data_IF_565083399866
#
_entry.id   IF_565083399866
#
_cell.length_a   1.000
_cell.length_b   1.000
_cell.length_c   1.000
_cell.angle_alpha   90.00
_cell.angle_beta   90.00
_cell.angle_gamma   90.00
#
_symmetry.space_group_name_H-M   'P 1'
#
loop_
_entity.id
_entity.type
_entity.pdbx_description
1 polymer ?
#
# COMPACT_ATOMS: atom_id res chain seq x y z
N UNK A 1 31.39 -0.91 -9.00
CA UNK A 1 31.04 -1.18 -8.02
C UNK A 1 30.77 -0.53 -7.05
N UNK A 2 29.31 -0.60 -6.19
CA UNK A 2 29.64 0.32 -5.11
C UNK A 2 28.53 -0.37 -4.27
N UNK A 3 28.84 -0.17 -2.57
CA UNK A 3 27.92 -0.95 -1.54
C UNK A 3 28.04 0.21 -0.73
N UNK A 4 26.55 -0.56 0.19
CA UNK A 4 26.69 0.30 1.67
C UNK A 4 25.98 -0.29 2.36
N UNK A 5 26.63 -1.02 3.40
CA UNK A 5 25.62 -2.13 4.54
C UNK A 5 25.66 -1.21 5.89
N UNK A 6 24.05 -1.14 6.18
CA UNK A 6 23.57 -0.63 7.44
C UNK A 6 23.28 -1.70 7.97
N UNK A 7 22.26 -1.28 9.41
CA UNK A 7 21.84 -2.10 10.11
C UNK A 7 20.10 -2.61 9.41
N UNK A 8 19.99 -1.56 8.88
CA UNK A 8 18.65 -1.34 8.36
C UNK A 8 18.79 -2.28 7.16
N UNK A 9 19.86 -2.59 6.07
CA UNK A 9 19.78 -3.48 4.96
C UNK A 9 21.22 -3.02 4.04
N UNK A 10 21.31 -3.96 2.97
CA UNK A 10 22.53 -3.83 2.05
C UNK A 10 22.24 -3.75 0.83
N UNK A 11 22.66 -2.47 0.51
CA UNK A 11 22.62 -2.36 -1.10
C UNK A 11 23.73 -2.20 -1.84
N UNK A 12 24.02 -2.82 -2.85
CA UNK A 12 25.08 -3.22 -3.75
C UNK A 12 24.57 -2.97 -5.32
N UNK A 13 25.32 -1.90 -5.87
CA UNK A 13 25.38 -1.91 -7.14
C UNK A 13 26.64 -2.11 -7.91
N UNK A 14 26.07 -3.18 -8.72
CA UNK A 14 27.12 -3.77 -9.96
C UNK A 14 27.36 -2.99 -11.35
N UNK A 15 26.39 -2.03 -11.48
CA UNK A 15 27.12 -1.15 -12.79
C UNK A 15 25.19 -1.59 -13.35
N UNK A 16 24.55 -2.72 -13.35
CA UNK A 16 23.51 -3.00 -14.30
C UNK A 16 21.96 -2.86 -13.46
N UNK A 17 22.50 -2.99 -12.00
CA UNK A 17 21.29 -3.14 -11.53
C UNK A 17 21.84 -2.92 -9.78
N UNK A 18 20.55 -2.45 -9.21
CA UNK A 18 20.77 -2.29 -7.50
C UNK A 18 19.92 -3.62 -6.68
N UNK A 19 21.11 -4.05 -6.32
CA UNK A 19 20.34 -4.72 -5.36
C UNK A 19 19.90 -4.63 -3.56
N UNK A 20 19.05 -4.69 -3.46
CA UNK A 20 18.31 -4.22 -2.26
C UNK A 20 18.15 -5.45 -1.15
N UNK A 21 18.76 -5.53 0.02
CA UNK A 21 18.62 -6.70 0.66
C UNK A 21 18.58 -6.02 2.01
N UNK A 22 17.00 -6.41 2.53
CA UNK A 22 16.85 -6.14 4.15
C UNK A 22 17.46 -6.43 5.37
N UNK A 23 17.64 -6.04 6.14
CA UNK A 23 18.41 -5.67 7.53
C UNK A 23 17.69 -7.09 7.97
N UNK A 24 18.48 -7.61 9.19
CA UNK A 24 18.19 -8.54 9.92
C UNK A 24 17.67 -8.35 11.21
N UNK A 25 17.35 -6.90 11.45
CA UNK A 25 17.45 -5.91 12.82
C UNK A 25 15.57 -5.72 13.31
N UNK A 26 15.53 -5.79 14.15
CA UNK A 26 13.95 -5.61 15.34
C UNK A 26 13.39 -4.84 14.01
N UNK A 27 14.07 -3.61 13.90
CA UNK A 27 13.73 -2.39 13.76
C UNK A 27 13.20 -2.19 12.17
N UNK A 28 13.48 -3.23 11.35
CA UNK A 28 13.26 -3.47 9.62
C UNK A 28 12.15 -4.10 9.57
N UNK A 29 10.85 -3.28 8.93
CA UNK A 29 9.61 -3.26 8.56
C UNK A 29 9.37 -5.03 8.83
N UNK A 30 8.08 -5.69 8.84
CA UNK A 30 7.67 -7.04 8.88
C UNK A 30 7.77 -7.08 7.26
N UNK A 31 6.96 -6.38 6.26
CA UNK A 31 7.10 -6.67 4.41
C UNK A 31 8.55 -6.38 4.49
N UNK A 32 9.29 -5.14 4.62
CA UNK A 32 10.61 -5.76 3.63
C UNK A 32 10.97 -7.02 3.98
N UNK A 33 10.87 -7.56 4.97
CA UNK A 33 12.10 -8.88 5.77
C UNK A 33 10.80 -10.29 4.96
N UNK A 34 9.89 -9.76 4.75
CA UNK A 34 8.58 -11.26 4.02
C UNK A 34 9.54 -10.64 2.57
N UNK A 35 9.51 -9.48 2.09
CA UNK A 35 9.30 -9.12 0.83
C UNK A 35 10.99 -10.17 -0.16
N UNK A 36 12.10 -10.10 1.03
CA UNK A 36 13.36 -10.36 0.77
C UNK A 36 14.34 -9.52 -0.06
N UNK A 37 15.14 -10.05 -0.35
CA UNK A 37 15.91 -8.90 -1.60
C UNK A 37 15.46 -8.75 -2.68
N UNK A 38 15.28 -7.85 -3.36
CA UNK A 38 14.83 -7.30 -4.54
C UNK A 38 16.21 -6.96 -5.63
N UNK A 39 16.49 -7.12 -6.28
CA UNK A 39 16.88 -6.74 -7.69
C UNK A 39 16.25 -5.55 -8.69
N UNK A 40 16.92 -4.63 -8.66
CA UNK A 40 16.26 -3.58 -9.13
C UNK A 40 16.99 -2.50 -10.51
N UNK A 41 16.84 -3.01 -11.24
CA UNK A 41 17.30 -2.80 -13.15
C UNK A 41 17.97 -1.25 -12.96
N UNK A 42 18.59 -1.21 -13.77
CA UNK A 42 18.85 0.59 -13.63
C UNK A 42 18.10 0.51 -14.76
N UNK A 43 17.27 0.36 -15.47
CA UNK A 43 16.19 0.73 -16.49
C UNK A 43 15.00 1.21 -15.92
N UNK A 44 14.40 0.58 -14.70
CA UNK A 44 13.38 0.50 -13.71
C UNK A 44 13.87 2.19 -12.44
N UNK A 45 14.80 2.78 -12.82
CA UNK A 45 15.15 3.42 -12.03
C UNK A 45 14.78 5.04 -12.61
N UNK A 46 14.18 5.87 -11.92
CA UNK A 46 14.05 7.13 -12.77
C UNK A 46 15.10 8.26 -11.18
N UNK A 47 15.47 7.92 -10.32
CA UNK A 47 16.74 8.36 -9.87
C UNK A 47 17.29 7.86 -8.43
N UNK A 48 17.65 8.86 -7.78
CA UNK A 48 18.47 7.99 -6.35
C UNK A 48 18.90 9.39 -5.89
N UNK A 49 18.37 9.81 -4.08
CA UNK A 49 19.05 10.68 -3.40
C UNK A 49 19.11 10.33 -2.29
N UNK A 50 20.10 11.41 -1.49
CA UNK A 50 20.66 10.73 -0.50
C UNK A 50 20.71 12.34 0.18
N UNK A 51 20.10 12.00 1.59
CA UNK A 51 19.96 13.19 2.22
C UNK A 51 20.39 13.07 3.81
N UNK A 52 21.53 13.80 3.69
CA UNK A 52 21.53 13.86 5.27
C UNK A 52 20.95 14.40 6.39
N UNK A 53 21.34 13.79 7.38
CA UNK A 53 20.45 14.28 8.32
C UNK A 53 21.65 14.79 9.63
N UNK A 54 20.79 15.18 10.88
CA UNK A 54 21.84 15.43 12.50
C UNK A 54 22.06 14.03 12.72
N UNK A 55 21.14 13.21 12.88
CA UNK A 55 21.62 11.82 13.50
C UNK A 55 21.77 10.31 12.87
N UNK A 56 20.75 10.36 11.36
CA UNK A 56 20.83 9.79 10.21
C UNK A 56 20.70 10.07 9.19
N UNK A 57 21.07 9.53 7.49
CA UNK A 57 20.62 10.33 6.71
C UNK A 57 19.99 8.99 5.95
N UNK A 58 19.36 9.17 4.96
CA UNK A 58 18.29 8.42 4.08
C UNK A 58 18.92 8.85 2.55
N UNK A 59 19.20 7.56 1.88
CA UNK A 59 19.14 6.84 0.45
C UNK A 59 17.78 6.77 0.39
N UNK A 60 17.55 7.06 -0.85
CA UNK A 60 15.71 7.31 -1.13
C UNK A 60 16.45 7.02 -2.70
N UNK A 61 15.13 6.06 -3.36
CA UNK A 61 15.40 5.53 -4.79
C UNK A 61 13.91 5.77 -5.04
N UNK A 62 13.81 6.40 -6.68
CA UNK A 62 12.50 6.47 -7.44
C UNK A 62 13.07 5.40 -8.51
N UNK A 63 11.57 5.04 -8.48
CA UNK A 63 11.30 4.13 -9.89
C UNK A 63 10.84 5.27 -11.00
N UNK A 64 10.91 4.72 -12.15
CA UNK A 64 10.19 5.16 -13.11
C UNK A 64 8.76 4.45 -12.53
N UNK A 65 7.62 5.63 -13.04
CA UNK A 65 5.82 5.29 -13.36
C UNK A 65 5.57 3.92 -13.87
N UNK A 66 5.18 3.25 -12.67
CA UNK A 66 4.91 2.30 -13.75
C UNK A 66 5.36 0.63 -13.73
N UNK A 67 6.94 1.18 -12.92
CA UNK A 67 7.79 0.13 -12.96
C UNK A 67 7.58 -0.68 -12.18
N UNK A 68 7.08 -0.92 -10.92
CA UNK A 68 6.48 -2.04 -9.88
C UNK A 68 5.22 -1.38 -9.52
N UNK A 69 4.51 -2.64 -9.36
CA UNK A 69 3.28 -3.26 -9.18
C UNK A 69 3.19 -3.37 -7.70
N UNK A 70 4.28 -3.03 -6.63
CA UNK A 70 3.80 -2.68 -5.20
C UNK A 70 3.78 -1.24 -5.09
N UNK A 71 4.64 -0.55 -5.21
CA UNK A 71 4.29 0.83 -5.84
C UNK A 71 3.32 1.62 -6.33
N UNK A 72 2.97 0.94 -7.44
CA UNK A 72 0.94 1.15 -7.98
C UNK A 72 0.00 1.01 -7.28
N UNK A 73 0.24 -0.29 -6.27
CA UNK A 73 -0.85 -0.55 -5.26
C UNK A 73 -0.57 0.09 -4.21
N UNK A 74 0.06 0.51 -3.58
CA UNK A 74 0.68 1.52 -2.63
C UNK A 74 0.45 2.77 -2.63
N UNK A 75 0.31 3.45 -3.58
CA UNK A 75 0.55 4.96 -4.35
C UNK A 75 1.04 6.02 -3.14
N UNK A 76 1.70 5.84 -3.05
CA UNK A 76 2.83 6.55 -1.44
C UNK A 76 2.27 6.03 -0.42
N UNK A 77 1.80 4.96 0.04
CA UNK A 77 0.99 5.07 1.08
C UNK A 77 1.76 4.15 1.95
N UNK A 78 2.78 3.08 1.32
CA UNK A 78 3.84 1.98 1.87
C UNK A 78 5.24 3.15 2.24
N UNK A 79 4.66 3.80 3.46
CA UNK A 79 5.57 4.43 4.54
C UNK A 79 7.15 3.60 5.37
N UNK A 80 8.07 3.98 5.82
CA UNK A 80 8.83 3.59 7.27
C UNK A 80 8.13 3.11 8.35
N UNK A 81 8.02 1.98 8.46
CA UNK A 81 9.74 0.97 8.62
C UNK A 81 9.33 -0.17 7.10
N UNK A 82 8.35 0.41 6.09
CA UNK A 82 7.95 -0.61 5.51
C UNK A 82 8.34 -0.19 3.77
N UNK A 83 8.71 0.65 3.37
CA UNK A 83 9.65 0.95 2.04
C UNK A 83 10.40 0.78 2.18
N UNK A 84 10.56 -0.33 0.93
CA UNK A 84 11.98 -1.30 0.45
C UNK A 84 12.70 -0.08 -0.33
N UNK A 85 12.01 0.85 -0.34
CA UNK A 85 13.08 1.71 -1.36
C UNK A 85 14.11 2.68 -0.56
N UNK A 86 13.98 2.75 0.48
CA UNK A 86 14.81 3.87 1.28
C UNK A 86 15.55 2.69 2.39
N UNK A 87 17.03 3.45 2.60
CA UNK A 87 17.44 3.39 4.12
C UNK A 87 18.28 3.81 4.81
N UNK A 88 17.88 3.40 5.54
CA UNK A 88 18.30 4.60 7.36
C UNK A 88 19.85 4.39 6.88
N UNK A 89 20.89 5.40 6.61
CA UNK A 89 22.27 5.67 6.94
C UNK A 89 23.22 6.33 7.93
N UNK A 90 23.80 5.57 9.05
CA UNK A 90 23.99 6.24 9.93
C UNK A 90 25.60 6.99 9.79
N UNK A 91 25.74 8.47 10.49
CA UNK A 91 26.63 9.27 10.19
C UNK A 91 27.99 8.91 9.96
N UNK A 92 28.59 7.89 10.33
CA UNK A 92 29.70 7.60 10.06
C UNK A 92 30.26 7.15 8.37
N UNK A 93 28.69 6.70 7.74
CA UNK A 93 28.84 6.09 6.02
C UNK A 93 28.20 6.63 5.38
N UNK A 94 27.91 7.65 5.57
CA UNK A 94 27.06 9.14 4.54
C UNK A 94 28.07 9.63 3.37
N UNK A 95 29.92 9.20 3.84
CA UNK A 95 30.55 9.25 2.40
C UNK A 95 30.39 8.66 1.20
N UNK A 96 29.67 6.93 2.15
CA UNK A 96 29.42 5.64 1.59
C UNK A 96 28.10 5.86 0.40
N UNK A 97 27.46 6.45 1.12
CA UNK A 97 25.95 6.69 0.80
C UNK A 97 26.01 7.44 0.09
N UNK A 98 26.92 8.65 -0.36
CA UNK A 98 27.17 9.60 -1.56
C UNK A 98 27.86 9.06 -2.80
N UNK A 99 28.87 8.01 -2.46
CA UNK A 99 29.67 7.61 -3.23
C UNK A 99 28.09 6.15 -4.13
N UNK A 100 27.54 5.65 -3.26
CA UNK A 100 26.70 4.72 -4.01
C UNK A 100 25.67 5.73 -4.95
N UNK A 101 24.86 6.68 -4.30
CA UNK A 101 24.45 7.57 -5.01
C UNK A 101 25.18 8.52 -6.37
N UNK A 102 26.34 8.76 -6.23
CA UNK A 102 26.64 9.40 -7.58
C UNK A 102 27.06 8.28 -8.27
N UNK A 103 27.68 7.22 -8.10
CA UNK A 103 27.32 5.45 -9.38
C UNK A 103 26.26 5.20 -9.73
N UNK A 104 25.29 5.19 -8.88
CA UNK A 104 23.99 5.39 -9.86
C UNK A 104 23.72 6.33 -10.51
N UNK A 105 23.90 7.62 -10.20
CA UNK A 105 22.90 8.45 -10.88
C UNK A 105 24.55 8.70 -12.38
N UNK A 106 25.70 8.15 -12.22
CA UNK A 106 27.06 8.52 -13.25
C UNK A 106 26.28 7.26 -14.08
N UNK A 107 25.87 5.88 -13.79
CA UNK A 107 25.60 4.35 -14.58
C UNK A 107 24.27 5.10 -15.45
N UNK A 108 22.57 5.88 -14.91
CA UNK A 108 21.57 6.57 -15.13
C UNK A 108 22.19 7.49 -16.43
N UNK A 109 22.97 8.21 -16.45
CA UNK A 109 23.70 9.22 -17.58
C UNK A 109 24.46 8.46 -18.39
N UNK A 110 24.88 7.74 -18.48
CA UNK A 110 25.83 6.91 -19.49
C UNK A 110 25.15 6.08 -20.32
N UNK A 111 23.73 5.51 -20.01
CA UNK A 111 23.24 4.38 -19.93
C UNK A 111 21.90 5.36 -20.90
N UNK A 112 21.57 6.60 -20.37
CA UNK A 112 20.50 7.51 -21.03
C UNK A 112 19.45 6.98 -20.41
N UNK A 113 19.40 6.44 -19.37
CA UNK A 113 17.99 5.80 -19.15
C UNK A 113 16.79 6.81 -18.90
N UNK A 114 15.46 6.99 -19.44
CA UNK A 114 14.34 7.68 -19.41
C UNK A 114 14.15 8.00 -18.14
N UNK A 115 13.83 9.06 -17.79
CA UNK A 115 12.59 8.91 -16.27
C UNK A 115 11.08 8.89 -17.08
N UNK A 116 10.67 8.65 -17.98
CA UNK A 116 9.33 8.75 -18.40
C UNK A 116 9.11 7.44 -17.78
N UNK A 117 7.66 7.73 -17.91
CA UNK A 117 6.46 5.97 -17.42
C UNK A 117 6.92 5.13 -18.40
N UNK A 118 6.80 4.02 -17.31
CA UNK A 118 6.38 2.62 -18.39
C UNK A 118 5.21 2.10 -19.06
N UNK A 119 4.96 1.18 -19.95
CA UNK A 119 3.95 0.39 -20.36
C UNK A 119 3.60 -1.21 -19.34
N UNK A 120 4.77 -1.47 -19.38
CA UNK A 120 5.21 -2.58 -18.79
C UNK A 120 6.08 -2.44 -17.49
N UNK A 121 5.48 -3.89 -16.38
CA UNK A 121 6.31 -3.84 -15.16
C UNK A 121 7.51 -4.15 -15.15
N UNK A 122 8.84 -3.58 -14.87
CA UNK A 122 10.15 -3.58 -14.74
C UNK A 122 10.55 -4.47 -13.62
N UNK A 123 10.22 -4.19 -12.53
CA UNK A 123 10.12 -5.37 -11.22
C UNK A 123 9.37 -6.22 -11.20
N UNK A 124 9.69 -7.67 -10.76
CA UNK A 124 8.76 -8.83 -10.86
C UNK A 124 8.03 -8.48 -9.16
N UNK A 125 6.65 -8.79 -10.16
CA UNK A 125 5.19 -8.93 -8.70
C UNK A 125 6.17 -9.85 -7.30
N UNK A 126 5.60 -10.10 -6.26
CA UNK A 126 5.69 -10.97 -4.99
C UNK A 126 5.56 -12.34 -5.52
N UNK A 127 6.70 -13.40 -4.70
CA UNK A 127 6.16 -14.67 -5.62
C UNK A 127 5.17 -15.58 -5.29
N UNK A 128 4.43 -16.12 -5.63
CA UNK A 128 3.32 -16.70 -5.38
C UNK A 128 3.72 -18.54 -5.73
N UNK A 129 2.82 -19.11 -4.74
CA UNK A 129 1.37 -18.89 -3.90
C UNK A 129 2.13 -18.24 -3.14
N UNK A 130 1.03 -17.60 -2.33
CA UNK A 130 1.27 -16.73 -0.57
C UNK A 130 0.35 -16.42 -0.09
N UNK A 131 0.36 -16.63 1.08
CA UNK A 131 -1.09 -16.36 2.29
C UNK A 131 -0.81 -15.33 3.15
N UNK A 132 -1.42 -14.49 3.11
CA UNK A 132 -1.40 -13.57 4.82
C UNK A 132 -3.14 -13.65 5.60
N UNK A 133 -2.11 -13.32 6.70
CA UNK A 133 -3.62 -13.34 7.44
C UNK A 133 -3.68 -11.90 8.83
N UNK A 134 -4.10 -11.18 7.93
CA UNK A 134 -4.69 -9.55 8.74
C UNK A 134 -5.71 -9.05 8.76
N UNK A 135 -5.98 -8.05 10.18
CA UNK A 135 -7.41 -7.78 10.13
C UNK A 135 -8.51 -9.06 10.49
N UNK A 136 -9.40 -8.60 9.46
CA UNK A 136 -10.88 -9.95 9.60
C UNK A 136 -10.64 -11.08 8.90
N UNK A 137 -9.44 -11.01 8.47
CA UNK A 137 -9.32 -12.26 6.85
C UNK A 137 -7.78 -13.07 6.91
N UNK A 138 -8.02 -13.86 6.15
CA UNK A 138 -6.32 -14.10 5.64
C UNK A 138 -6.95 -14.09 3.80
N UNK A 139 -5.93 -13.54 3.63
CA UNK A 139 -6.26 -13.62 1.60
C UNK A 139 -4.87 -14.74 0.87
N UNK A 140 -5.19 -15.30 -0.05
CA UNK A 140 -4.15 -16.16 -0.28
C UNK A 140 -4.64 -16.03 -2.02
N UNK A 141 -3.23 -15.69 -2.50
CA UNK A 141 -2.99 -16.13 -4.13
C UNK A 141 -2.14 -17.12 -4.98
N UNK A 142 -2.30 -17.80 -5.42
CA UNK A 142 -1.95 -18.72 -6.34
C UNK A 142 -1.22 -18.74 -7.41
N UNK A 143 -1.80 -17.34 -7.98
CA UNK A 143 -1.23 -16.94 -9.30
C UNK A 143 -2.60 -16.94 -10.14
N UNK A 144 -3.76 -17.68 -9.88
CA UNK A 144 -4.80 -17.57 -11.02
C UNK A 144 -6.02 -17.15 -10.05
N UNK A 145 -6.01 -17.79 -9.16
CA UNK A 145 -7.19 -17.60 -7.45
C UNK A 145 -6.83 -16.64 -6.88
N UNK A 146 -7.60 -15.92 -6.23
CA UNK A 146 -7.61 -14.97 -5.02
C UNK A 146 -8.58 -16.13 -4.10
N UNK A 147 -8.02 -16.23 -3.07
CA UNK A 147 -9.46 -16.91 -1.83
C UNK A 147 -9.21 -16.22 -0.48
N UNK A 148 -9.91 -15.72 -0.20
CA UNK A 148 -10.61 -14.82 1.30
C UNK A 148 -11.09 -15.74 2.16
N UNK A 149 -10.67 -15.33 3.15
CA UNK A 149 -11.27 -16.87 4.55
C UNK A 149 -11.02 -15.91 5.79
N UNK A 150 -12.57 -16.04 6.21
CA UNK A 150 -13.03 -14.93 7.51
C UNK A 150 -12.61 -15.91 8.62
N UNK A 151 -12.23 -14.88 9.54
CA UNK A 151 -11.93 -15.37 10.74
C UNK A 151 -12.81 -14.58 12.18
N UNK A 152 -13.11 -15.19 13.01
CA UNK A 152 -14.29 -15.22 14.15
C UNK A 152 -14.59 -13.47 14.12
N UNK A 153 -13.50 -12.13 14.04
CA UNK A 153 -13.73 -11.00 14.24
C UNK A 153 -14.59 -10.62 13.04
N UNK A 154 -14.78 -11.08 11.70
CA UNK A 154 -15.63 -10.98 10.76
C UNK A 154 -16.84 -10.50 10.91
N UNK A 155 -17.70 -9.34 10.58
CA UNK A 155 -18.73 -9.23 10.13
C UNK A 155 -19.90 -10.32 9.99
N UNK A 156 -20.94 -10.28 10.13
CA UNK A 156 -21.89 -11.51 9.74
C UNK A 156 -22.50 -11.35 8.47
N UNK A 157 -22.40 -10.37 7.65
CA UNK A 157 -23.03 -9.87 6.58
C UNK A 157 -21.38 -10.88 5.55
N UNK A 158 -20.44 -10.88 5.94
CA UNK A 158 -19.10 -11.43 5.16
C UNK A 158 -18.96 -13.07 5.55
N UNK A 159 -19.50 -13.23 6.65
CA UNK A 159 -19.36 -14.70 7.12
C UNK A 159 -20.58 -15.54 6.50
N UNK A 160 -21.61 -14.97 7.01
CA UNK A 160 -22.86 -15.52 5.76
C UNK A 160 -22.35 -15.88 4.37
N UNK A 161 -21.73 -14.79 3.54
CA UNK A 161 -21.27 -15.69 1.91
C UNK A 161 -20.12 -16.55 2.20
N UNK A 162 -19.55 -17.05 3.33
CA UNK A 162 -18.62 -17.85 2.90
C UNK A 162 -17.36 -17.41 2.51
N UNK A 163 -16.41 -18.70 3.07
CA UNK A 163 -14.75 -18.20 1.99
C UNK A 163 -14.84 -18.33 0.43
N UNK A 164 -14.40 -16.77 0.17
CA UNK A 164 -14.60 -16.38 -1.39
C UNK A 164 -13.83 -16.86 -2.03
N UNK A 165 -13.64 -17.19 -3.20
CA UNK A 165 -13.09 -17.53 -4.10
C UNK A 165 -12.75 -16.81 -5.59
N UNK A 166 -12.06 -15.93 -6.02
CA UNK A 166 -11.96 -15.17 -6.98
C UNK A 166 -11.05 -15.45 -8.16
N UNK A 167 -11.37 -16.07 -9.50
CA UNK A 167 -10.66 -16.16 -10.64
C UNK A 167 -10.21 -14.53 -11.07
N UNK A 168 -8.97 -14.54 -11.58
CA UNK A 168 -8.09 -13.75 -11.83
C UNK A 168 -8.39 -12.72 -13.14
N UNK A 169 -9.03 -13.83 -13.98
CA UNK A 169 -9.88 -13.29 -15.07
C UNK A 169 -10.95 -12.10 -14.47
N UNK A 170 -11.83 -12.91 -13.71
CA UNK A 170 -12.72 -12.03 -12.69
C UNK A 170 -12.60 -10.57 -12.30
N UNK A 171 -11.00 -10.27 -11.99
CA UNK A 171 -10.95 -9.20 -10.80
C UNK A 171 -10.20 -7.76 -11.99
N UNK A 172 -10.90 -6.95 -11.62
CA UNK A 172 -11.11 -5.78 -12.63
C UNK A 172 -9.76 -5.00 -12.46
N UNK A 173 -9.57 -4.93 -10.96
CA UNK A 173 -8.30 -4.18 -9.98
C UNK A 173 -8.34 -4.61 -9.17
N UNK A 174 -7.21 -4.11 -7.96
CA UNK A 174 -7.18 -4.55 -6.46
C UNK A 174 -6.63 -2.97 -6.11
N UNK A 175 -7.09 -3.22 -4.86
CA UNK A 175 -7.26 -1.75 -4.11
C UNK A 175 -6.50 -1.93 -2.77
N UNK A 176 -5.56 -1.56 -2.38
CA UNK A 176 -5.28 -1.57 -1.10
C UNK A 176 -5.26 -0.29 -0.03
N UNK A 177 -5.61 -0.05 0.83
CA UNK A 177 -5.18 0.82 1.75
C UNK A 177 -5.26 0.68 3.10
N UNK A 178 -3.74 1.26 3.91
CA UNK A 178 -3.41 1.19 5.41
C UNK A 178 -4.40 1.90 6.43
N UNK A 179 -4.66 1.71 7.37
CA UNK A 179 -5.45 2.02 8.26
C UNK A 179 -4.64 3.76 8.54
N UNK A 180 -5.03 4.25 8.80
CA UNK A 180 -4.50 5.56 9.17
C UNK A 180 -5.32 6.30 10.47
N UNK A 181 -4.78 6.81 11.66
CA UNK A 181 -5.60 7.54 11.98
C UNK A 181 -6.83 7.14 13.39
N UNK A 182 -8.08 7.60 12.83
CA UNK A 182 -9.40 6.49 13.03
C UNK A 182 -9.90 5.71 11.94
N UNK A 183 -9.26 5.73 10.53
CA UNK A 183 -9.90 5.19 9.70
C UNK A 183 -9.52 3.71 9.42
N UNK A 184 -10.05 2.71 9.33
CA UNK A 184 -9.70 1.20 8.94
C UNK A 184 -8.99 1.21 7.65
N UNK A 185 -7.82 0.94 7.60
CA UNK A 185 -7.54 0.04 5.97
C UNK A 185 -8.51 -0.66 5.31
N UNK A 186 -8.14 -1.40 4.11
CA UNK A 186 -8.64 -2.39 3.44
C UNK A 186 -7.84 -3.01 2.16
N UNK A 187 -7.80 -4.12 1.91
CA UNK A 187 -7.67 -5.39 0.99
C UNK A 187 -8.78 -5.14 0.08
N UNK A 188 -9.26 -4.68 -0.97
CA UNK A 188 -10.30 -4.64 -1.63
C UNK A 188 -10.03 -5.14 -3.34
N UNK A 189 -10.72 -6.28 -3.37
CA UNK A 189 -10.79 -6.82 -4.80
C UNK A 189 -11.77 -6.25 -5.90
N UNK A 190 -11.69 -5.90 -6.63
CA UNK A 190 -12.89 -5.17 -7.87
C UNK A 190 -13.65 -6.54 -8.57
N UNK A 191 -14.38 -6.69 -8.97
CA UNK A 191 -14.95 -8.07 -9.82
C UNK A 191 -15.88 -7.34 -10.67
N UNK A 192 -15.86 -7.48 -11.94
CA UNK A 192 -15.63 -7.23 -13.30
C UNK A 192 -17.24 -7.07 -13.85
N UNK A 193 -18.10 -7.96 -12.51
CA UNK A 193 -19.84 -7.51 -13.36
C UNK A 193 -20.29 -7.62 -11.34
N UNK A 194 -19.47 -7.58 -10.75
CA UNK A 194 -19.87 -7.31 -9.14
C UNK A 194 -19.67 -5.96 -8.24
N UNK A 195 -19.61 -5.38 -8.85
CA UNK A 195 -19.15 -3.39 -8.34
C UNK A 195 -20.00 -3.53 -6.89
N UNK A 196 -19.69 -3.51 -5.96
CA UNK A 196 -20.02 -2.97 -4.49
C UNK A 196 -19.26 -1.64 -4.01
N UNK A 197 -20.53 -0.84 -3.16
CA UNK A 197 -20.19 0.33 -3.18
C UNK A 197 -20.10 0.02 -1.69
N UNK A 198 -20.42 -1.11 -0.66
CA UNK A 198 -20.51 -0.99 0.44
C UNK A 198 -18.75 -0.94 1.17
N UNK A 199 -19.36 -0.36 2.59
CA UNK A 199 -17.92 -0.36 3.13
C UNK A 199 -17.15 -1.52 3.30
N UNK A 200 -15.87 -1.23 3.06
CA UNK A 200 -14.81 -2.81 3.35
C UNK A 200 -15.39 -3.54 4.28
N UNK A 201 -15.55 -2.91 5.85
CA UNK A 201 -16.22 -3.91 6.70
C UNK A 201 -17.26 -4.74 6.25
N UNK A 202 -18.34 -4.34 5.11
CA UNK A 202 -19.18 -5.68 4.86
C UNK A 202 -19.26 -5.76 3.78
N UNK A 203 -17.94 -5.42 2.71
CA UNK A 203 -18.03 -5.96 1.15
C UNK A 203 -17.06 -7.42 1.55
N UNK A 204 -18.04 -8.84 0.97
CA UNK A 204 -17.29 -9.82 1.08
C UNK A 204 -15.50 -9.75 -0.09
N UNK A 205 -15.49 -9.03 -1.28
CA UNK A 205 -14.63 -9.28 -1.63
C UNK A 205 -13.49 -8.22 -0.82
N UNK A 206 -13.12 -7.65 0.30
CA UNK A 206 -12.66 -6.98 1.00
C UNK A 206 -11.99 -7.45 2.67
N UNK A 207 -10.81 -7.58 2.78
CA UNK A 207 -10.36 -7.65 3.87
C UNK A 207 -10.03 -6.23 4.34
N UNK A 208 -11.08 -6.22 6.14
CA UNK A 208 -10.68 -4.82 6.22
C UNK A 208 -9.55 -4.71 7.19
N UNK A 209 -8.91 -4.06 7.47
CA UNK A 209 -7.30 -3.95 8.34
C UNK A 209 -7.63 -2.71 9.54
N UNK A 210 -6.61 -2.92 10.42
CA UNK A 210 -7.00 -2.16 12.31
C UNK A 210 -5.82 -1.36 12.06
N UNK A 211 -4.52 -1.37 11.68
CA UNK A 211 -3.41 -1.24 11.51
C UNK A 211 -2.01 -1.80 12.24
N UNK A 212 -2.60 -3.50 12.58
CA UNK A 212 -1.55 -4.41 12.98
C UNK A 212 -0.73 -4.11 12.50
N UNK A 213 0.58 -4.82 12.87
CA UNK A 213 2.06 -4.84 12.70
C UNK A 213 2.07 -5.96 11.30
N UNK A 214 0.78 -6.74 11.23
CA UNK A 214 0.89 -7.55 9.57
C UNK A 214 0.26 -6.71 8.69
N UNK A 215 -0.52 -5.81 8.61
CA UNK A 215 -1.40 -5.38 7.60
C UNK A 215 -0.65 -4.53 6.48
N UNK A 216 0.11 -4.31 6.63
CA UNK A 216 1.14 -4.08 5.38
C UNK A 216 1.45 -4.91 4.91
N UNK A 217 1.81 -6.08 4.85
CA UNK A 217 1.28 -7.69 3.99
C UNK A 217 0.48 -7.98 3.72
N UNK A 218 -0.79 -7.03 3.26
CA UNK A 218 -2.11 -6.99 2.78
C UNK A 218 -1.46 -6.52 1.00
N UNK A 219 -0.44 -5.26 1.03
CA UNK A 219 0.07 -4.80 -0.16
C UNK A 219 0.88 -5.95 -1.21
N UNK A 220 1.70 -6.94 -0.36
CA UNK A 220 1.96 -7.94 -1.18
C UNK A 220 1.34 -8.77 -1.87
N UNK A 221 0.32 -9.63 -1.04
CA UNK A 221 -1.06 -9.84 -1.76
C UNK A 221 -1.66 -9.21 -3.05
N UNK A 222 -1.55 -7.84 -2.89
CA UNK A 222 -2.05 -6.90 -3.86
C UNK A 222 -1.03 -6.74 -4.73
N UNK A 223 -0.24 -6.73 -4.52
CA UNK A 223 1.02 -6.58 -5.59
C UNK A 223 1.25 -7.24 -6.52
N UNK A 224 1.04 -8.83 -5.88
CA UNK A 224 1.46 -9.93 -6.78
C UNK A 224 0.41 -10.29 -7.28
N UNK A 225 -1.15 -9.75 -7.42
CA UNK A 225 -2.36 -9.95 -8.16
C UNK A 225 -2.14 -9.12 -9.46
N UNK A 226 -2.35 -7.62 -8.85
CA UNK A 226 -1.85 -6.50 -9.75
C UNK A 226 -0.35 -6.66 -11.05
N UNK A 227 0.69 -7.29 -10.50
CA UNK A 227 1.55 -7.83 -11.25
C UNK A 227 0.79 -8.58 -12.49
N UNK A 228 0.08 -9.84 -12.34
CA UNK A 228 -0.76 -10.66 -13.21
C UNK A 228 -2.00 -9.79 -14.24
N UNK A 229 -2.36 -8.46 -13.78
CA UNK A 229 -3.58 -7.56 -14.40
C UNK A 229 -3.25 -7.00 -15.77
N UNK A 230 -3.70 -6.34 -16.51
CA UNK A 230 -3.27 -5.46 -17.00
C UNK A 230 -2.81 -4.52 -16.58
N UNK A 231 -1.38 -4.04 -17.49
CA UNK A 231 -0.75 -2.70 -16.59
C UNK A 231 -1.56 -1.58 -16.70
N UNK A 232 -1.76 -0.67 -15.91
CA UNK A 232 -2.56 0.65 -15.86
C UNK A 232 -2.43 1.57 -17.60
N UNK A 233 -0.96 1.72 -17.63
CA UNK A 233 -0.66 2.58 -18.86
C UNK A 233 -1.44 1.73 -20.00
N UNK A 234 -1.76 0.54 -20.26
CA UNK A 234 -2.78 -0.43 -21.47
C UNK A 234 -4.01 -0.07 -21.22
N UNK A 235 -4.45 0.59 -19.96
CA UNK A 235 -5.65 0.45 -19.59
C UNK A 235 -6.30 2.19 -20.37
N UNK A 236 -5.48 2.79 -19.75
CA UNK A 236 -5.28 4.24 -20.57
C UNK A 236 -5.42 4.30 -22.07
N UNK A 237 -4.59 3.67 -22.54
CA UNK A 237 -4.20 3.52 -23.78
C UNK A 237 -5.74 3.01 -24.54
N UNK A 238 -5.92 1.96 -24.26
CA UNK A 238 -7.69 1.86 -24.41
C UNK A 238 -8.65 2.34 -24.27
N UNK A 239 -8.58 3.33 -23.04
CA UNK A 239 -9.76 4.26 -22.97
C UNK A 239 -9.43 5.26 -24.00
N UNK A 240 -8.35 5.92 -24.34
CA UNK A 240 -8.13 6.66 -25.01
C UNK A 240 -8.59 7.07 -26.59
N UNK A 241 -7.93 5.12 -26.59
CA UNK A 241 -8.38 4.42 -28.31
C UNK A 241 -10.19 4.81 -28.68
N UNK A 242 -10.78 5.17 -27.88
CA UNK A 242 -12.46 4.94 -27.72
C UNK A 242 -12.64 5.58 -28.99
N UNK A 243 -13.22 5.33 -29.87
CA UNK A 243 -13.62 6.71 -30.66
C UNK A 243 -14.83 7.20 -30.45
N UNK A 244 -14.24 8.03 -30.02
CA UNK A 244 -15.09 9.63 -29.40
C UNK A 244 -16.79 9.29 -30.46
N UNK A 245 -17.84 8.74 -30.25
CA UNK A 245 -18.70 8.35 -30.52
C UNK A 245 -19.48 10.03 -31.77
N UNK A 246 -19.78 10.10 -32.91
CA UNK A 246 -19.71 11.49 -33.65
C UNK A 246 -21.12 11.50 -33.78
N UNK A 247 -21.69 13.08 -33.22
CA UNK A 247 -22.87 13.75 -33.06
C UNK A 247 -22.81 14.66 -31.64
N UNK A 248 -23.26 15.89 -31.82
CA UNK A 248 -23.57 17.16 -32.79
C UNK A 248 -23.08 18.18 -32.59
N UNK A 249 -22.91 18.86 -33.68
CA UNK A 249 -21.89 20.50 -33.60
C UNK A 249 -22.68 21.46 -33.08
N UNK A 250 -22.68 22.03 -31.75
CA UNK A 250 -22.82 23.78 -31.65
C UNK A 250 -21.22 24.33 -31.42
N UNK A 251 -21.53 25.51 -32.15
CA UNK A 251 -20.05 26.93 -32.45
C UNK A 251 -20.37 27.46 -30.85
N UNK A 252 -19.73 28.47 -30.74
CA UNK A 252 -18.89 28.45 -30.02
C UNK A 252 -19.02 29.74 -28.71
N UNK A 253 -18.26 29.58 -26.91
CA UNK A 253 -17.82 30.84 -26.60
C UNK A 253 -19.44 31.53 -25.49
N UNK A 254 -19.27 31.23 -24.44
CA UNK A 254 -19.31 32.34 -23.38
C UNK A 254 -18.75 32.29 -21.82
N UNK A 255 -18.03 32.52 -21.23
CA UNK A 255 -17.75 33.00 -19.93
C UNK A 255 -19.05 33.13 -18.87
N UNK A 256 -18.59 32.70 -17.53
CA UNK A 256 -19.55 31.67 -16.21
C UNK A 256 -20.49 32.99 -15.33
N UNK A 257 -21.74 32.12 -15.26
CA UNK A 257 -22.46 32.57 -14.20
C UNK A 257 -22.49 31.98 -12.91
N UNK A 258 -22.28 32.40 -11.90
CA UNK A 258 -22.15 31.99 -10.07
C UNK A 258 -23.56 31.58 -10.09
N UNK A 259 -23.26 30.76 -8.44
CA UNK A 259 -24.01 30.11 -7.75
C UNK A 259 -24.41 28.99 -7.71
N UNK A 260 -25.10 28.39 -6.18
CA UNK A 260 -24.60 28.29 -4.81
C UNK A 260 -24.29 27.02 -4.40
N UNK A 261 -23.26 26.83 -3.29
CA UNK A 261 -23.43 26.09 -2.63
C UNK A 261 -24.34 25.35 -1.13
N UNK A 262 -24.68 24.62 -0.77
CA UNK A 262 -25.47 24.13 0.49
C UNK A 262 -24.41 23.98 1.55
N UNK A 263 -24.69 24.36 2.94
CA UNK A 263 -24.38 24.06 4.03
C UNK A 263 -24.65 22.87 4.50
N UNK A 264 -23.71 22.44 6.06
CA UNK A 264 -23.89 21.21 6.60
C UNK A 264 -24.66 21.25 7.64
N UNK A 265 -25.33 20.08 8.32
CA UNK A 265 -26.30 19.59 9.43
C UNK A 265 -25.11 18.86 10.73
N UNK A 266 -25.61 18.83 11.39
CA UNK A 266 -24.64 18.76 12.80
C UNK A 266 -23.99 17.74 13.20
N UNK A 267 -22.29 17.30 13.86
CA UNK A 267 -21.90 16.39 13.71
C UNK A 267 -21.75 16.46 15.19
N UNK A 268 -22.08 16.37 16.38
CA UNK A 268 -22.06 16.89 17.60
C UNK A 268 -22.41 15.56 18.69
N UNK A 269 -23.89 15.27 18.14
CA UNK A 269 -24.65 14.28 18.66
C UNK A 269 -24.10 13.02 18.58
N UNK A 270 -23.97 12.53 17.31
CA UNK A 270 -23.35 11.17 16.84
C UNK A 270 -21.75 11.21 17.85
N UNK A 271 -21.36 12.08 17.59
CA UNK A 271 -19.83 11.62 18.67
C UNK A 271 -19.94 11.22 19.85
N UNK A 272 -21.16 11.71 20.61
CA UNK A 272 -21.15 11.62 22.11
C UNK A 272 -22.01 9.64 21.87
N UNK A 273 -22.58 9.57 21.18
CA UNK A 273 -23.07 8.49 20.93
C UNK A 273 -22.13 7.35 20.86
N UNK A 274 -21.28 7.72 19.72
CA UNK A 274 -20.39 6.61 19.77
C UNK A 274 -19.36 6.23 20.52
N UNK A 275 -19.10 6.99 21.80
CA UNK A 275 -18.07 7.25 22.37
C UNK A 275 -18.33 6.28 23.69
N UNK A 276 -20.31 6.43 24.39
CA UNK A 276 -20.92 5.62 24.80
C UNK A 276 -21.10 4.19 24.18
N UNK A 277 -20.68 4.25 23.03
CA UNK A 277 -20.95 2.54 22.73
C UNK A 277 -20.05 2.32 22.35
N UNK A 278 -18.07 2.75 22.27
CA UNK A 278 -16.88 2.31 22.68
C UNK A 278 -16.78 1.98 23.85
N UNK A 279 -17.37 3.02 25.02
CA UNK A 279 -16.98 2.00 26.31
C UNK A 279 -17.94 1.26 26.88
N UNK A 280 -18.75 0.52 26.47
CA UNK A 280 -19.78 -0.41 26.45
C UNK A 280 -18.72 -1.59 25.66
N UNK A 281 -18.38 -1.53 24.34
CA UNK A 281 -17.39 -2.52 23.97
C UNK A 281 -15.94 -2.91 24.73
N UNK A 282 -15.45 -1.47 25.37
CA UNK A 282 -14.26 -1.99 26.35
C UNK A 282 -14.99 -3.06 27.65
N UNK A 283 -15.79 -2.13 27.96
CA UNK A 283 -16.09 -2.85 29.11
C UNK A 283 -16.70 -4.49 29.28
N UNK A 284 -16.94 -4.97 27.89
CA UNK A 284 -17.30 -5.97 27.24
C UNK A 284 -15.77 -6.92 27.37
N UNK A 285 -15.38 -6.61 26.79
CA UNK A 285 -14.01 -6.96 26.24
C UNK A 285 -13.43 -7.44 27.46
N UNK A 286 -13.22 -6.44 28.63
CA UNK A 286 -12.44 -6.10 29.66
C UNK A 286 -12.95 -8.24 30.89
N UNK A 287 -14.54 -7.91 30.64
CA UNK A 287 -15.32 -8.78 31.09
C UNK A 287 -15.12 -10.19 30.70
N UNK A 288 -14.88 -10.69 29.39
CA UNK A 288 -14.35 -11.67 28.31
C UNK A 288 -13.02 -12.00 28.75
N UNK A 289 -12.20 -11.22 29.61
CA UNK A 289 -10.61 -11.48 29.93
C UNK A 289 -9.65 -11.10 29.01
N UNK A 290 -9.91 -10.34 27.73
CA UNK A 290 -9.11 -10.56 25.98
C UNK A 290 -8.36 -9.45 26.78
N UNK A 291 -8.49 -8.41 27.40
CA UNK A 291 -8.11 -6.88 28.10
C UNK A 291 -7.22 -7.88 29.29
N UNK A 292 -6.29 -7.29 29.52
CA UNK A 292 -5.80 -7.22 30.99
C UNK A 292 -6.05 -5.94 31.92
N UNK A 293 -6.24 -5.98 33.16
CA UNK A 293 -6.69 -4.73 34.11
C UNK A 293 -5.81 -3.33 33.68
N UNK A 294 -4.78 -3.52 33.43
CA UNK A 294 -3.47 -2.20 33.00
C UNK A 294 -4.28 -1.53 30.91
N UNK A 295 -4.13 -2.86 30.70
CA UNK A 295 -5.14 -2.30 29.56
C UNK A 295 -6.35 -1.77 28.81
N UNK A 296 -7.00 -2.57 29.40
CA UNK A 296 -8.81 -1.76 29.84
C UNK A 296 -8.42 -0.31 30.62
N UNK A 297 -7.96 0.37 31.44
CA UNK A 297 -7.77 1.13 32.27
C UNK A 297 -6.77 2.27 31.32
N UNK A 298 -5.99 2.24 30.70
CA UNK A 298 -5.24 3.15 29.48
C UNK A 298 -6.46 3.08 28.42
N UNK A 299 -6.75 2.52 27.94
CA UNK A 299 -8.11 2.63 27.04
C UNK A 299 -9.31 3.10 27.30
N UNK A 300 -9.96 2.91 28.74
CA UNK A 300 -10.83 3.63 29.48
C UNK A 300 -10.74 5.17 29.50
N UNK A 301 -9.39 5.42 30.23
CA UNK A 301 -8.98 6.67 30.70
C UNK A 301 -8.84 7.71 28.56
N UNK A 302 -8.14 6.70 27.73
CA UNK A 302 -8.36 7.82 26.75
C UNK A 302 -9.77 8.05 26.22
N UNK A 303 -10.37 7.20 26.26
CA UNK A 303 -11.96 7.30 26.19
C UNK A 303 -12.49 8.43 26.79
N UNK A 304 -12.34 8.50 27.86
CA UNK A 304 -13.16 9.49 28.96
C UNK A 304 -12.45 10.96 28.98
N UNK A 305 -11.16 11.01 28.04
CA UNK A 305 -10.67 12.61 27.98
C UNK A 305 -10.77 12.99 26.93
N UNK A 306 -11.82 12.48 25.87
CA UNK A 306 -12.89 12.77 25.26
C UNK A 306 -14.03 13.39 24.59
N UNK A 307 -14.77 12.62 25.95
CA UNK A 307 -16.23 13.18 26.42
C UNK A 307 -16.07 14.61 26.90
#
# INVERSE_FOLDING_TARGET
>A
MAEIIQKDGTWVFDGEALRLTPGRDKNVGLLRRTLGELVVPLRALAGISFEQGKKAGRLRLRLRDGADPLLHVARGRLTEPHDPYQLIVESDRYGVAEYVAEEVRSALLLEQVPSTPVAEYLLPGPSVPLSVSAGDGTASFDGERVRLEWNWKTEEAKSAAGTRTLALADIAAVEWQPSAGLENGHLRFLVRNAPTKAPAKYDPNAVELWGFKKDPLMALVAAAVQARLPHPAARDAAEDERPAAPGTASAPAAAPALVPTPAPAPAAEHDHDALLRRLRELGELHRSGVLTDEEFALAKQAVLKRM
#
